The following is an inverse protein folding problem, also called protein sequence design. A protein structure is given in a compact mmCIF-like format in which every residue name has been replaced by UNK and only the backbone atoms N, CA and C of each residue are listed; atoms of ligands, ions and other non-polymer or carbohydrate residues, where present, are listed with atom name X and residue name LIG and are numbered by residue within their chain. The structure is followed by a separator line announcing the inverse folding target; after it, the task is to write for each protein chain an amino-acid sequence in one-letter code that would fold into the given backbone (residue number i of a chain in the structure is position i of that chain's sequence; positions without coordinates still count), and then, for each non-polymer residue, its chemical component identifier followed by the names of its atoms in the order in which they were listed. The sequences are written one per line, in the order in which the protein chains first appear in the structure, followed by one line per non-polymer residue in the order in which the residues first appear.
data_IF_372868824572
#
_entry.id   IF_372868824572
#
_cell.length_a   1.000
_cell.length_b   1.000
_cell.length_c   1.000
_cell.angle_alpha   90.00
_cell.angle_beta   90.00
_cell.angle_gamma   90.00
#
_symmetry.space_group_name_H-M   'P 1'
#
loop_
_entity.id
_entity.type
_entity.pdbx_description
1 polymer ?
#
# COMPACT_ATOMS: atom_id res chain seq x y z
N UNK A 1 -14.48 23.15 -54.21
CA UNK A 1 -13.71 22.33 -53.04
C UNK A 1 -13.58 22.88 -52.26
N UNK A 2 -14.28 23.02 -51.28
CA UNK A 2 -14.14 23.87 -50.31
C UNK A 2 -12.91 23.15 -48.94
N UNK A 3 -12.25 23.70 -48.43
CA UNK A 3 -11.02 23.06 -47.62
C UNK A 3 -11.39 22.95 -45.96
N UNK A 4 -10.79 21.69 -45.31
CA UNK A 4 -11.11 20.87 -44.42
C UNK A 4 -11.01 21.89 -43.35
N UNK A 5 -12.66 22.12 -42.73
CA UNK A 5 -12.41 23.34 -41.06
C UNK A 5 -12.04 22.63 -39.82
N UNK A 6 -10.44 22.67 -39.55
CA UNK A 6 -10.04 22.09 -38.09
C UNK A 6 -10.79 22.35 -37.07
N UNK A 7 -11.84 21.70 -36.46
CA UNK A 7 -12.21 21.76 -35.22
C UNK A 7 -11.00 22.40 -33.84
N UNK A 8 -11.25 22.97 -33.18
CA UNK A 8 -10.30 23.15 -32.11
C UNK A 8 -10.81 22.07 -31.31
N UNK A 9 -9.46 21.28 -30.75
CA UNK A 9 -10.09 20.24 -29.88
C UNK A 9 -10.42 20.99 -28.33
N UNK A 10 -11.37 20.62 -27.67
CA UNK A 10 -12.04 21.51 -26.52
C UNK A 10 -11.46 20.82 -25.11
N UNK A 11 -10.35 21.96 -24.50
CA UNK A 11 -9.66 21.95 -23.51
C UNK A 11 -10.61 21.30 -22.75
N UNK A 12 -10.09 19.80 -22.14
CA UNK A 12 -10.59 19.26 -21.05
C UNK A 12 -9.42 20.09 -20.06
N UNK A 13 -10.64 20.75 -18.79
CA UNK A 13 -10.30 21.38 -18.08
C UNK A 13 -9.30 20.63 -16.75
N UNK A 14 -8.55 20.73 -16.49
CA UNK A 14 -7.45 19.86 -15.51
C UNK A 14 -8.13 19.84 -13.99
N UNK A 15 -8.98 19.09 -13.37
CA UNK A 15 -9.27 19.38 -12.17
C UNK A 15 -8.31 19.65 -11.37
N UNK A 16 -8.83 21.03 -10.79
CA UNK A 16 -8.66 22.27 -9.79
C UNK A 16 -7.90 20.90 -8.46
N UNK A 17 -6.84 20.46 -8.24
CA UNK A 17 -6.40 20.12 -7.19
C UNK A 17 -6.62 20.76 -5.98
N UNK A 18 -7.61 20.40 -5.21
CA UNK A 18 -8.09 20.38 -4.18
C UNK A 18 -6.47 20.46 -2.76
N UNK A 19 -6.02 21.08 -2.26
CA UNK A 19 -4.76 21.30 -1.42
C UNK A 19 -4.91 20.12 -0.59
N UNK A 20 -3.90 19.30 -0.80
CA UNK A 20 -3.71 18.56 0.46
C UNK A 20 -3.71 18.97 1.96
N UNK A 21 -4.64 18.41 2.93
CA UNK A 21 -4.72 18.68 4.13
C UNK A 21 -3.17 18.47 4.96
N UNK A 22 -2.07 17.97 4.00
CA UNK A 22 -0.59 17.82 4.61
C UNK A 22 0.22 18.20 3.82
N UNK A 23 1.43 18.77 4.60
CA UNK A 23 2.84 19.17 3.63
C UNK A 23 3.69 17.73 4.12
N UNK A 24 5.00 17.67 2.71
CA UNK A 24 6.17 17.25 3.67
C UNK A 24 6.82 17.55 4.08
N UNK A 25 7.70 16.77 5.16
CA UNK A 25 8.74 17.57 6.29
C UNK A 25 9.78 16.41 5.93
N UNK A 26 11.09 16.33 6.63
CA UNK A 26 11.80 15.32 7.00
C UNK A 26 10.63 14.62 8.32
N UNK A 27 10.82 13.16 8.20
CA UNK A 27 10.37 12.60 9.33
C UNK A 27 11.98 11.54 10.06
N UNK A 28 11.11 11.66 11.77
CA UNK A 28 11.87 10.84 12.58
C UNK A 28 12.08 9.37 12.30
N UNK A 29 10.60 8.64 11.73
CA UNK A 29 10.68 7.78 11.40
C UNK A 29 11.78 7.09 9.72
N UNK A 30 11.02 7.75 8.97
CA UNK A 30 11.81 7.41 7.72
C UNK A 30 12.12 8.75 6.72
N UNK A 31 13.51 9.30 6.66
CA UNK A 31 13.14 10.06 4.89
C UNK A 31 12.52 11.34 5.11
N UNK A 32 11.33 11.09 4.51
CA UNK A 32 10.30 12.23 4.60
C UNK A 32 9.36 11.85 5.09
N UNK A 33 8.12 12.94 6.26
CA UNK A 33 6.88 12.33 6.09
C UNK A 33 5.77 12.74 5.68
N UNK A 34 4.82 13.02 5.89
CA UNK A 34 3.85 13.83 5.58
C UNK A 34 2.70 14.22 7.05
N UNK A 35 2.92 15.18 6.77
CA UNK A 35 2.27 15.99 8.21
C UNK A 35 1.16 17.04 8.47
N UNK A 36 -0.32 16.62 9.23
CA UNK A 36 -1.40 17.59 8.98
C UNK A 36 -1.06 19.15 9.17
N UNK A 37 -1.13 19.75 7.47
CA UNK A 37 -2.11 21.49 8.19
C UNK A 37 -2.59 21.82 8.68
N UNK A 38 -3.54 21.03 8.70
CA UNK A 38 -5.13 21.53 9.60
C UNK A 38 -5.37 20.11 10.17
N UNK A 39 -6.33 20.78 11.18
CA UNK A 39 -7.31 19.54 11.83
C UNK A 39 -8.13 18.46 10.51
N UNK A 40 -7.71 17.52 10.50
CA UNK A 40 -8.32 16.30 9.96
C UNK A 40 -9.27 15.48 10.62
N UNK A 41 -10.45 15.28 9.99
CA UNK A 41 -11.45 14.82 10.99
C UNK A 41 -11.54 12.97 11.00
N UNK A 42 -11.34 11.94 11.79
CA UNK A 42 -12.23 10.33 11.13
C UNK A 42 -12.75 10.34 10.00
N UNK A 43 -12.60 9.64 9.02
CA UNK A 43 -12.60 8.97 8.32
C UNK A 43 -12.83 9.88 6.86
N UNK A 44 -12.51 11.13 6.99
CA UNK A 44 -11.58 11.71 5.77
C UNK A 44 -10.93 11.07 5.11
N UNK A 45 -11.22 11.20 3.66
CA UNK A 45 -10.12 11.09 2.79
C UNK A 45 -9.12 11.88 2.48
N UNK A 46 -8.18 11.01 2.54
CA UNK A 46 -6.48 12.19 2.74
C UNK A 46 -6.67 12.45 0.75
N UNK A 47 -5.73 11.52 0.56
CA UNK A 47 -5.12 11.46 -0.74
C UNK A 47 -5.45 10.10 -1.43
N UNK A 48 -5.34 10.17 -2.73
CA UNK A 48 -5.53 8.63 -3.11
C UNK A 48 -4.10 8.36 -3.49
N UNK A 49 -3.55 7.34 -3.58
CA UNK A 49 -2.18 6.47 -3.46
C UNK A 49 -2.48 6.20 -5.56
N UNK A 50 -1.23 6.95 -5.97
CA UNK A 50 -1.09 6.84 -7.38
C UNK A 50 0.27 6.17 -7.63
N UNK A 51 0.31 6.06 -9.06
CA UNK A 51 1.58 5.34 -9.51
C UNK A 51 1.22 4.84 -10.78
N UNK A 52 2.36 3.92 -11.42
CA UNK A 52 2.65 3.36 -12.54
C UNK A 52 1.63 1.98 -12.34
N UNK A 53 0.69 1.01 -12.83
CA UNK A 53 0.28 -0.13 -12.81
C UNK A 53 1.21 -1.13 -13.83
N UNK A 54 1.27 -1.87 -12.64
CA UNK A 54 2.41 -3.15 -13.52
C UNK A 54 2.20 -4.69 -13.00
N UNK A 55 2.37 -5.60 -13.94
CA UNK A 55 2.00 -6.74 -12.80
C UNK A 55 3.18 -7.15 -11.86
N UNK A 56 3.00 -8.38 -11.06
CA UNK A 56 3.52 -8.54 -9.74
C UNK A 56 5.28 -9.10 -11.07
N UNK A 57 4.95 -9.70 -11.81
CA UNK A 57 6.48 -10.41 -12.43
C UNK A 57 7.11 -9.04 -12.35
N UNK A 58 6.84 -7.63 -13.00
CA UNK A 58 7.79 -6.60 -13.54
C UNK A 58 7.87 -5.84 -12.23
N UNK A 59 7.05 -5.67 -11.12
CA UNK A 59 7.22 -5.41 -9.91
C UNK A 59 8.35 -6.10 -9.07
N UNK A 60 8.88 -7.74 -9.64
CA UNK A 60 9.36 -9.21 -8.86
C UNK A 60 10.92 -8.62 -9.70
N UNK A 61 10.34 -7.89 -10.85
CA UNK A 61 11.91 -7.87 -11.89
C UNK A 61 12.58 -6.45 -11.64
N UNK A 62 11.58 -5.49 -11.58
CA UNK A 62 12.17 -3.95 -10.80
C UNK A 62 12.48 -4.22 -9.35
N UNK A 63 12.27 -4.70 -8.36
CA UNK A 63 12.87 -4.42 -7.35
C UNK A 63 13.20 -5.92 -6.32
N UNK A 64 14.31 -6.46 -7.04
CA UNK A 64 15.03 -7.72 -6.40
C UNK A 64 15.79 -7.26 -4.89
N UNK A 65 14.89 -7.55 -4.50
CA UNK A 65 15.15 -7.77 -2.81
C UNK A 65 16.20 -8.18 -2.38
N UNK A 66 17.21 -9.20 -3.28
CA UNK A 66 18.74 -9.78 -2.92
C UNK A 66 19.66 -8.77 -3.57
N UNK A 67 19.38 -8.01 -4.17
CA UNK A 67 20.09 -7.02 -5.26
C UNK A 67 19.88 -5.73 -4.23
N UNK A 68 18.99 -5.44 -3.59
CA UNK A 68 18.84 -3.97 -3.04
C UNK A 68 18.87 -4.13 -1.67
N UNK A 69 20.53 -3.10 -1.49
CA UNK A 69 20.56 -2.67 0.29
C UNK A 69 19.86 -2.39 1.20
N UNK A 70 18.62 -1.50 0.44
CA UNK A 70 17.41 -0.99 1.14
C UNK A 70 16.15 -1.65 0.64
N UNK A 71 14.89 -2.11 1.67
CA UNK A 71 13.80 -2.27 1.17
C UNK A 71 12.94 -1.50 0.97
N UNK A 72 13.38 -0.36 0.19
CA UNK A 72 11.89 1.36 0.42
C UNK A 72 11.02 0.81 -1.30
N UNK A 73 10.50 0.14 -0.73
CA UNK A 73 9.34 -0.01 -2.02
C UNK A 73 7.92 0.41 -2.05
N UNK A 74 7.61 1.28 -2.94
CA UNK A 74 6.57 2.34 -2.96
C UNK A 74 5.86 1.46 -4.02
N UNK A 75 5.20 -0.05 -3.40
CA UNK A 75 4.49 -1.02 -4.25
C UNK A 75 3.05 -1.21 -3.20
N UNK A 76 1.77 -1.27 -3.93
CA UNK A 76 0.70 -1.43 -3.26
C UNK A 76 -0.18 -2.43 -4.23
N UNK A 77 -0.04 -3.31 -3.73
CA UNK A 77 -1.18 -4.72 -4.37
C UNK A 77 -2.30 -4.32 -4.03
N UNK A 78 -3.09 -4.45 -5.56
CA UNK A 78 -4.59 -4.03 -5.68
C UNK A 78 -5.23 -5.13 -6.40
N UNK A 79 -4.63 -6.66 -6.92
CA UNK A 79 -5.48 -7.37 -6.61
C UNK A 79 -4.04 -8.71 -7.10
N UNK A 80 -4.83 -9.85 -7.72
CA UNK A 80 -3.73 -10.59 -8.24
C UNK A 80 -2.96 -10.76 -9.14
N UNK A 81 -3.07 -9.74 -10.14
CA UNK A 81 -2.24 -9.07 -11.39
C UNK A 81 -2.02 -7.86 -11.18
N UNK A 82 -2.34 -6.87 -10.73
CA UNK A 82 -2.13 -5.17 -10.22
C UNK A 82 -1.35 -4.67 -9.20
N UNK A 83 -0.28 -4.56 -9.49
CA UNK A 83 0.64 -3.65 -8.34
C UNK A 83 0.51 -1.93 -9.11
N UNK A 84 0.49 -1.49 -7.96
CA UNK A 84 0.81 -0.09 -8.06
C UNK A 84 2.35 0.14 -7.50
N UNK A 85 2.90 0.74 -8.83
CA UNK A 85 4.40 1.23 -8.45
C UNK A 85 4.20 2.87 -8.20
N UNK A 86 4.17 3.45 -6.92
CA UNK A 86 4.42 5.25 -6.83
C UNK A 86 5.95 5.89 -6.78
N UNK A 87 6.99 4.70 -7.49
CA UNK A 87 8.26 5.24 -7.61
C UNK A 87 8.23 5.85 -9.05
N UNK A 88 7.36 5.67 -9.85
CA UNK A 88 7.19 5.87 -11.22
C UNK A 88 5.38 6.95 -11.32
N UNK A 89 5.14 7.62 -11.94
CA UNK A 89 3.98 8.65 -11.92
C UNK A 89 3.32 8.98 -11.25
N UNK A 90 3.99 8.26 -9.11
CA UNK A 90 3.20 8.56 -8.20
C UNK A 90 2.59 9.90 -7.38
N UNK A 91 2.55 9.83 -6.71
CA UNK A 91 2.56 11.42 -5.56
C UNK A 91 2.69 11.48 -4.57
N UNK A 92 2.40 12.22 -3.85
CA UNK A 92 2.95 12.62 -2.44
C UNK A 92 2.21 11.45 -1.38
N UNK A 93 1.66 10.95 -1.49
CA UNK A 93 0.87 9.46 -0.61
C UNK A 93 1.91 8.79 -0.56
N UNK A 94 2.85 8.67 -1.48
CA UNK A 94 4.54 7.64 -0.89
C UNK A 94 5.48 8.05 -0.02
N UNK A 95 4.85 8.93 0.34
CA UNK A 95 5.89 9.75 1.45
C UNK A 95 4.86 9.71 2.64
N UNK A 96 3.97 8.72 3.17
CA UNK A 96 2.78 9.03 4.33
C UNK A 96 3.66 7.68 5.15
N UNK A 97 4.70 7.29 6.21
CA UNK A 97 5.50 6.31 6.70
C UNK A 97 4.37 5.23 7.32
N UNK A 98 5.19 3.90 7.72
CA UNK A 98 5.03 3.04 8.97
C UNK A 98 4.59 3.54 9.95
N UNK A 99 3.54 2.90 10.13
CA UNK A 99 3.34 3.08 11.95
C UNK A 99 2.89 1.81 12.07
N UNK A 100 3.29 1.19 13.57
CA UNK A 100 2.40 0.20 14.18
C UNK A 100 1.07 0.65 15.06
N UNK A 101 1.30 2.18 15.18
CA UNK A 101 -0.78 2.75 15.57
C UNK A 101 -0.47 3.88 15.00
N UNK A 102 -0.74 3.39 13.96
CA UNK A 102 -1.07 4.26 12.68
C UNK A 102 -2.54 5.06 12.95
N UNK A 103 -2.16 6.85 12.44
CA UNK A 103 -3.86 7.49 12.74
C UNK A 103 -4.70 7.02 11.05
N UNK A 104 -3.74 6.22 10.41
CA UNK A 104 -4.42 6.22 8.71
C UNK A 104 -4.61 4.76 8.37
N UNK A 105 -5.39 4.80 7.29
CA UNK A 105 -5.97 3.42 6.41
C UNK A 105 -5.97 3.71 5.09
N UNK A 106 -5.43 2.65 4.40
CA UNK A 106 -5.73 2.20 2.89
C UNK A 106 -6.43 1.12 3.04
N UNK A 107 -7.61 2.09 1.68
CA UNK A 107 -8.98 1.17 1.69
C UNK A 107 -8.87 1.27 -0.19
N UNK A 108 -9.32 0.11 -0.52
CA UNK A 108 -10.07 -0.50 -1.89
C UNK A 108 -11.16 0.37 -1.91
N UNK A 109 -11.30 0.87 -3.14
CA UNK A 109 -12.72 1.71 -3.84
C UNK A 109 -12.55 1.30 -5.55
N UNK A 110 -13.13 0.18 -5.91
CA UNK A 110 -13.01 -0.27 -6.88
C UNK A 110 -11.48 -0.64 -7.28
N UNK A 111 -10.84 -0.28 -7.85
CA UNK A 111 -9.35 -0.28 -8.67
C UNK A 111 -8.35 0.22 -8.16
N UNK A 112 -8.37 1.14 -7.33
CA UNK A 112 -7.70 2.41 -6.47
C UNK A 112 -7.99 2.67 -5.16
N UNK A 113 -6.53 2.93 -4.81
CA UNK A 113 -6.06 3.15 -3.27
C UNK A 113 -6.74 4.49 -2.85
N UNK A 114 -7.08 4.71 -1.56
CA UNK A 114 -7.19 5.83 -0.78
C UNK A 114 -6.98 5.62 0.42
N UNK A 115 -6.18 6.64 0.69
CA UNK A 115 -5.65 6.70 2.58
C UNK A 115 -7.03 7.23 3.11
N UNK A 116 -7.21 7.32 4.37
CA UNK A 116 -8.36 7.88 5.24
C UNK A 116 -7.99 7.80 6.13
N UNK A 117 -8.34 9.03 7.20
CA UNK A 117 -8.41 9.13 8.37
C UNK A 117 -8.91 8.34 9.35
N UNK A 118 -7.98 7.50 10.13
CA UNK A 118 -9.08 6.21 11.41
C UNK A 118 -9.37 6.86 12.74
N UNK A 119 -8.72 8.19 13.17
CA UNK A 119 -9.29 9.10 13.67
C UNK A 119 -9.33 10.39 13.92
N UNK A 120 -9.76 11.48 14.35
CA UNK A 120 -9.43 13.07 14.34
C UNK A 120 -7.72 12.95 14.34
N UNK A 121 -7.29 13.66 13.66
CA UNK A 121 -5.29 14.30 13.67
C UNK A 121 -5.58 15.72 13.67
N UNK A 122 -4.87 15.73 14.88
CA UNK A 122 -4.34 17.56 14.97
C UNK A 122 -2.90 18.22 13.92
N UNK A 123 -3.41 19.34 14.01
CA UNK A 123 -2.21 19.97 13.23
C UNK A 123 -0.84 19.31 13.29
N UNK A 124 0.10 19.34 12.39
CA UNK A 124 1.54 18.91 13.10
C UNK A 124 1.66 17.57 12.85
N UNK A 125 0.36 16.70 13.18
CA UNK A 125 0.46 15.39 13.46
C UNK A 125 1.24 14.51 12.06
N UNK A 126 2.15 13.44 12.27
CA UNK A 126 2.40 12.74 11.17
C UNK A 126 1.28 11.65 10.40
N UNK A 127 1.23 11.51 9.39
CA UNK A 127 0.18 10.88 9.07
C UNK A 127 0.95 9.51 8.60
N UNK A 128 0.43 8.84 8.94
CA UNK A 128 1.37 7.13 9.08
C UNK A 128 -0.22 5.93 9.11
N UNK A 129 -0.01 5.01 8.15
CA UNK A 129 -0.60 3.29 8.15
C UNK A 129 0.05 2.71 8.30
N UNK A 130 -0.21 1.23 8.79
CA UNK A 130 0.50 0.32 8.73
C UNK A 130 0.18 -0.18 7.49
N UNK A 131 1.76 -0.75 6.66
CA UNK A 131 2.19 -1.33 5.77
C UNK A 131 1.50 -2.68 5.68
N UNK A 132 1.84 -3.07 6.68
CA UNK A 132 1.29 -4.61 6.84
C UNK A 132 2.03 -5.51 5.32
N UNK A 133 3.42 -5.60 5.19
CA UNK A 133 4.27 -6.21 4.38
C UNK A 133 3.91 -7.68 4.65
N UNK A 134 3.88 -8.67 3.70
CA UNK A 134 3.67 -10.26 3.64
C UNK A 134 4.67 -10.18 4.10
N UNK A 135 5.04 -11.53 5.43
CA UNK A 135 5.31 -12.47 4.97
C UNK A 135 5.64 -13.69 4.61
N UNK A 136 6.97 -13.71 3.97
CA UNK A 136 7.05 -15.10 2.91
C UNK A 136 7.14 -16.30 3.47
N UNK A 137 6.96 -17.71 3.24
CA UNK A 137 7.34 -18.76 4.23
C UNK A 137 8.58 -19.04 4.28
N UNK A 138 9.32 -18.68 3.33
CA UNK A 138 10.70 -18.46 3.15
C UNK A 138 11.29 -17.66 3.35
N UNK A 139 11.39 -16.63 3.99
CA UNK A 139 11.92 -15.21 4.65
C UNK A 139 12.51 -16.08 5.94
N UNK A 140 13.89 -15.82 5.74
CA UNK A 140 14.58 -16.30 7.24
C UNK A 140 14.81 -15.22 8.35
N UNK A 141 15.35 -15.29 8.76
CA UNK A 141 15.56 -14.20 10.14
C UNK A 141 16.46 -13.01 9.69
N UNK A 142 17.91 -13.40 8.82
CA UNK A 142 18.57 -12.31 8.32
C UNK A 142 17.48 -11.63 7.21
N UNK A 143 16.69 -12.51 6.36
CA UNK A 143 15.72 -11.32 5.50
C UNK A 143 14.81 -10.37 6.10
N UNK A 144 14.27 -10.76 7.39
CA UNK A 144 13.26 -10.11 8.31
C UNK A 144 13.79 -8.73 8.95
N UNK A 145 15.22 -9.30 9.28
CA UNK A 145 15.76 -8.31 9.87
C UNK A 145 16.09 -6.79 9.07
N UNK A 146 15.95 -6.99 7.92
CA UNK A 146 15.67 -5.91 6.75
C UNK A 146 14.63 -4.92 6.77
N UNK A 147 13.26 -5.41 7.47
CA UNK A 147 11.92 -5.01 7.36
C UNK A 147 12.35 -4.03 9.27
N UNK A 148 13.19 -3.49 9.86
CA UNK A 148 12.96 -2.98 11.15
C UNK A 148 12.27 -1.41 10.79
N UNK A 149 10.96 -1.42 12.05
CA UNK A 149 10.26 -0.81 12.24
C UNK A 149 11.12 0.77 13.38
N UNK A 150 10.73 1.73 12.61
CA UNK A 150 11.67 2.68 13.54
C UNK A 150 10.42 3.57 13.96
N UNK A 151 9.37 3.41 14.03
CA UNK A 151 7.79 4.02 14.08
C UNK A 151 7.85 4.82 15.10
N UNK A 152 8.52 4.52 16.18
CA UNK A 152 8.66 5.02 17.81
C UNK A 152 6.97 4.88 18.82
N UNK A 153 6.47 3.94 18.01
CA UNK A 153 5.36 4.08 18.60
C UNK A 153 5.18 3.10 20.14
N UNK A 154 4.88 3.34 21.45
CA UNK A 154 4.90 2.74 22.66
C UNK A 154 4.53 1.01 22.36
N UNK A 155 3.68 0.71 21.45
CA UNK A 155 3.21 -0.82 21.04
C UNK A 155 3.91 -1.01 19.78
N UNK A 156 5.17 -0.38 19.30
CA UNK A 156 5.62 -0.87 18.09
C UNK A 156 6.40 -2.64 17.92
N UNK A 157 5.74 -2.65 16.71
CA UNK A 157 6.28 -4.60 16.91
C UNK A 157 8.12 -4.81 16.62
N UNK A 158 8.34 -3.77 15.95
CA UNK A 158 10.01 -3.85 15.85
C UNK A 158 9.91 -4.26 14.36
N UNK A 159 8.86 -4.54 13.53
CA UNK A 159 8.77 -4.50 11.83
C UNK A 159 8.34 -4.05 11.52
N UNK A 160 8.14 -3.16 10.27
CA UNK A 160 7.08 -3.31 9.22
C UNK A 160 6.42 -4.54 8.43
N UNK A 161 6.72 -5.78 8.71
CA UNK A 161 5.59 -6.88 8.52
C UNK A 161 4.85 -7.10 9.06
N UNK A 162 3.44 -7.78 8.82
CA UNK A 162 2.55 -8.30 8.91
C UNK A 162 3.02 -9.09 10.07
N UNK A 163 1.86 -8.96 11.17
CA UNK A 163 1.55 -10.11 12.09
C UNK A 163 1.76 -10.94 11.57
N UNK A 164 2.35 -12.68 12.58
CA UNK A 164 1.77 -13.37 12.17
C UNK A 164 0.67 -13.83 12.25
N UNK A 165 -0.29 -14.18 11.42
CA UNK A 165 -1.81 -14.81 11.74
C UNK A 165 -1.55 -15.70 12.86
N UNK A 166 -2.13 -16.22 14.39
CA UNK A 166 -1.96 -16.95 15.08
C UNK A 166 -3.81 -17.73 14.43
N UNK A 167 -3.47 -19.13 14.42
CA UNK A 167 -4.72 -19.23 14.25
C UNK A 167 -5.75 -19.24 15.19
N UNK A 168 -6.49 -18.59 15.17
CA UNK A 168 -7.83 -18.59 16.18
C UNK A 168 -8.39 -19.49 15.72
N UNK A 169 -8.47 -20.49 16.26
CA UNK A 169 -9.53 -21.94 16.34
C UNK A 169 -11.00 -21.63 16.32
N UNK A 170 -11.32 -21.49 14.94
CA UNK A 170 -13.07 -21.45 14.64
C UNK A 170 -13.98 -21.74 15.64
N UNK A 171 -14.04 -21.57 16.74
CA UNK A 171 -15.51 -21.74 17.02
C UNK A 171 -16.92 -22.20 16.25
N UNK A 172 -17.21 -23.07 16.20
CA UNK A 172 -18.25 -23.53 15.36
C UNK A 172 -19.71 -22.43 15.69
N UNK A 173 -19.91 -21.54 14.61
CA UNK A 173 -20.78 -20.53 14.70
C UNK A 173 -22.46 -21.32 14.59
N UNK A 174 -23.03 -21.01 16.02
CA UNK A 174 -24.67 -21.94 15.97
C UNK A 174 -25.41 -20.66 14.89
N UNK A 175 -26.21 -21.48 13.77
CA UNK A 175 -27.01 -21.06 12.98
C UNK A 175 -28.16 -20.82 14.09
N UNK A 176 -28.55 -18.73 13.69
CA UNK A 176 -29.85 -18.75 14.63
C UNK A 176 -31.17 -18.61 13.45
N UNK A 177 -32.21 -19.14 13.58
CA UNK A 177 -33.21 -19.14 12.29
C UNK A 177 -34.14 -18.00 11.83
N UNK A 178 -33.61 -18.01 10.65
CA UNK A 178 -34.65 -16.58 9.97
C UNK A 178 -36.21 -16.28 9.75
N UNK A 179 -36.59 -15.33 10.69
CA UNK A 179 -37.92 -15.18 10.52
C UNK A 179 -38.28 -13.77 9.64
N UNK A 180 -38.72 -13.78 9.02
CA UNK A 180 -39.20 -12.66 7.57
C UNK A 180 -40.59 -11.87 8.41
N UNK A 181 -40.02 -10.45 7.95
CA UNK A 181 -41.14 -9.22 8.44
C UNK A 181 -41.37 -8.14 7.60
N UNK A 182 -41.87 -8.26 6.77
CA UNK A 182 -42.49 -6.54 6.12
C UNK A 182 -41.67 -5.41 6.38
N UNK A 183 -41.55 -4.53 5.21
CA UNK A 183 -41.31 -3.04 4.91
C UNK A 183 -42.12 -2.18 5.79
N UNK A 184 -41.26 -1.26 6.34
CA UNK A 184 -41.41 0.69 6.09
C UNK A 184 -41.01 1.26 6.11
N UNK A 185 -41.04 2.52 5.33
CA UNK A 185 -40.13 3.78 4.81
C UNK A 185 -38.81 4.50 5.53
N UNK A 186 -38.55 5.12 4.72
CA UNK A 186 -38.07 6.69 5.19
C UNK A 186 -36.83 6.56 6.18
N UNK A 187 -35.51 7.81 5.61
CA UNK A 187 -34.49 8.22 6.55
C UNK A 187 -33.20 8.03 5.50
N UNK A 188 -32.75 9.51 5.49
CA UNK A 188 -31.27 9.47 4.97
C UNK A 188 -30.77 9.60 6.27
N UNK A 189 -29.58 8.48 5.59
CA UNK A 189 -28.30 8.47 5.80
C UNK A 189 -26.93 7.94 5.17
N UNK A 190 -26.27 8.68 4.64
CA UNK A 190 -24.92 7.86 4.01
C UNK A 190 -24.41 7.49 4.57
N UNK A 191 -24.31 6.01 4.75
CA UNK A 191 -23.18 5.12 5.12
C UNK A 191 -22.52 4.59 4.23
N UNK A 192 -20.70 5.05 4.67
CA UNK A 192 -19.62 4.82 4.47
C UNK A 192 -19.84 2.98 3.58
N UNK A 193 -19.30 2.95 2.15
CA UNK A 193 -19.60 1.57 1.52
C UNK A 193 -19.12 1.01 2.40
N UNK A 194 -19.25 -0.42 2.06
CA UNK A 194 -18.26 -1.77 2.76
C UNK A 194 -17.17 -1.77 1.55
N UNK A 195 -15.81 -1.33 2.38
CA UNK A 195 -14.90 -1.74 1.89
C UNK A 195 -13.87 -3.18 2.87
N UNK A 196 -12.93 -3.58 1.33
CA UNK A 196 -12.29 -4.24 1.89
C UNK A 196 -10.57 -3.72 2.33
N UNK A 197 -10.52 -4.03 3.52
CA UNK A 197 -9.21 -3.56 4.04
C UNK A 197 -7.97 -4.19 3.15
N UNK A 198 -7.45 -3.27 2.73
CA UNK A 198 -5.82 -4.18 1.86
C UNK A 198 -4.21 -3.50 2.81
N UNK A 199 -3.67 -4.45 2.79
CA UNK A 199 -2.37 -4.58 2.75
C UNK A 199 -1.10 -3.96 2.05
N UNK A 200 -0.34 -3.42 1.87
CA UNK A 200 0.79 -2.77 1.45
C UNK A 200 1.30 -4.41 1.15
N UNK A 201 1.82 -4.80 -0.06
CA UNK A 201 2.53 -5.92 -0.14
C UNK A 201 3.63 -5.61 -0.97
N UNK A 202 4.91 -6.28 -1.06
CA UNK A 202 5.95 -6.44 -1.93
C UNK A 202 6.06 -8.32 -1.00
N UNK A 203 5.65 -9.16 -2.44
CA UNK A 203 6.01 -10.41 -2.49
C UNK A 203 7.24 -10.51 -2.95
N UNK A 204 8.28 -11.09 -2.64
CA UNK A 204 10.04 -11.54 -3.14
C UNK A 204 9.28 -12.83 -3.68
N UNK A 205 9.76 -12.45 -5.44
CA UNK A 205 9.50 -13.51 -6.18
C UNK A 205 10.64 -15.10 -6.02
N UNK A 206 10.11 -15.82 -6.48
CA UNK A 206 10.73 -17.33 -6.19
C UNK A 206 12.02 -17.54 -7.46
N UNK A 207 13.08 -17.59 -7.03
CA UNK A 207 14.41 -17.43 -7.43
C UNK A 207 14.33 -19.35 -7.81
N UNK A 208 14.28 -20.17 -9.10
CA UNK A 208 14.49 -20.92 -9.64
C UNK A 208 15.58 -21.48 -9.43
N UNK A 209 16.11 -22.11 -8.63
CA UNK A 209 17.73 -22.75 -8.92
C UNK A 209 18.02 -23.22 -10.13
N UNK A 210 18.85 -22.81 -11.31
CA UNK A 210 19.32 -23.54 -12.10
C UNK A 210 20.61 -24.22 -12.08
N UNK A 211 20.34 -24.57 -11.70
CA UNK A 211 22.01 -25.54 -11.74
C UNK A 211 23.02 -25.26 -12.56
N UNK A 212 23.90 -24.35 -12.73
CA UNK A 212 24.89 -24.52 -13.37
C UNK A 212 25.98 -25.37 -13.04
N UNK A 213 26.40 -26.15 -13.98
CA UNK A 213 27.18 -27.35 -14.01
C UNK A 213 28.62 -27.02 -13.96
N UNK A 214 29.46 -27.37 -13.17
CA UNK A 214 31.14 -27.16 -13.21
C UNK A 214 31.57 -27.93 -14.22
N UNK A 215 31.55 -27.45 -15.76
CA UNK A 215 32.99 -28.24 -16.57
C UNK A 215 34.08 -27.58 -16.32
N UNK A 216 34.63 -28.82 -15.78
CA UNK A 216 36.42 -28.95 -15.24
C UNK A 216 37.28 -28.67 -16.84
N UNK A 217 38.11 -27.87 -16.66
CA UNK A 217 38.91 -28.07 -17.52
C UNK A 217 40.37 -28.25 -17.37
N UNK A 218 40.61 -29.51 -17.49
CA UNK A 218 41.89 -30.11 -17.29
C UNK A 218 43.15 -29.43 -17.78
N UNK A 219 43.96 -28.85 -16.99
CA UNK A 219 45.28 -28.13 -17.37
C UNK A 219 45.87 -29.86 -17.81
N UNK A 220 46.22 -30.16 -18.87
CA UNK A 220 47.06 -30.90 -19.21
C UNK A 220 48.44 -30.52 -19.44
N UNK A 221 49.81 -30.82 -19.73
CA UNK A 221 50.86 -30.20 -20.00
C UNK A 221 51.24 -29.94 -21.41
N UNK A 222 52.09 -29.36 -22.16
CA UNK A 222 52.55 -29.03 -23.51
C UNK A 222 53.23 -28.17 -23.42
#
# INVERSE_FOLDING_TARGET
MPAPTHKKPSSRKMPTLTPQPFELRPSSIQGRGAFATRAIRKGARIIEYLGERISQAVADERYDDTAMSRHHTFLFNVDEDTVIDAAHEGNDARFINHSCAPNCQAFLEGDRIFIYALRDIGVGEELSYDYAYDRTEDMGPEEEALYVCRCGAPTCRGTILAPQEQEEEKAPRKKAPVKASKKKSSGSARKPPVSRKQKSTAKTGRSASGTKNRARTRSARG
#
